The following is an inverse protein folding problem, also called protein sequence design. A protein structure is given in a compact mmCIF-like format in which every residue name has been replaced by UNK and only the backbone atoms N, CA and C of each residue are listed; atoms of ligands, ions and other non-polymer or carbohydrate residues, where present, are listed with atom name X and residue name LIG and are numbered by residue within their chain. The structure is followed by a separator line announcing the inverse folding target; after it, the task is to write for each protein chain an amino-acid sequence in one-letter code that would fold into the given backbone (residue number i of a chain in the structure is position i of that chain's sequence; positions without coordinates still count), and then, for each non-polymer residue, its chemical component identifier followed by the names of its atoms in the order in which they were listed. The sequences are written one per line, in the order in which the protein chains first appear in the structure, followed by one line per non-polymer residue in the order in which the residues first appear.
data_IF_972776176476
#
_entry.id   IF_972776176476
#
_cell.length_a   1.000
_cell.length_b   1.000
_cell.length_c   1.000
_cell.angle_alpha   90.00
_cell.angle_beta   90.00
_cell.angle_gamma   90.00
#
_symmetry.space_group_name_H-M   'P 1'
#
loop_
_entity.id
_entity.type
_entity.pdbx_description
1 polymer ?
#
# COMPACT_ATOMS: atom_id res chain seq x y z
N UNK A 1 -33.31 9.25 -44.80
CA UNK A 1 -33.13 8.48 -46.48
C UNK A 1 -31.46 8.62 -46.80
N UNK A 2 -30.75 7.85 -46.85
CA UNK A 2 -29.86 7.08 -48.38
C UNK A 2 -29.40 5.74 -47.30
N UNK A 3 -28.80 5.21 -47.61
CA UNK A 3 -27.91 3.76 -47.39
C UNK A 3 -27.65 3.12 -48.29
N UNK A 4 -25.82 3.05 -48.28
CA UNK A 4 -25.41 2.19 -48.69
C UNK A 4 -24.48 2.52 -50.21
N UNK A 5 -23.44 2.45 -50.34
CA UNK A 5 -23.06 1.32 -51.51
C UNK A 5 -21.74 1.34 -51.42
N UNK A 6 -20.57 0.57 -50.85
CA UNK A 6 -20.29 -0.81 -51.87
C UNK A 6 -19.18 -0.32 -52.67
N UNK A 7 -17.80 -1.38 -53.09
CA UNK A 7 -17.39 -2.53 -52.25
C UNK A 7 -15.67 -2.44 -53.16
N UNK A 8 -14.90 -2.97 -52.45
CA UNK A 8 -13.60 -3.55 -53.12
C UNK A 8 -13.14 -3.50 -54.04
N UNK A 9 -11.34 -3.03 -53.82
CA UNK A 9 -10.20 -3.57 -54.49
C UNK A 9 -10.10 -3.07 -56.20
N UNK A 10 -8.79 -3.15 -56.32
CA UNK A 10 -7.71 -4.55 -56.52
C UNK A 10 -6.65 -4.27 -56.40
N UNK A 11 -6.09 -5.36 -56.79
CA UNK A 11 -4.51 -5.87 -56.54
C UNK A 11 -3.56 -5.44 -57.80
N UNK A 12 -1.99 -5.49 -57.53
CA UNK A 12 -1.01 -6.78 -58.07
C UNK A 12 0.06 -6.07 -57.40
N UNK A 13 0.95 -7.37 -57.14
CA UNK A 13 2.88 -7.07 -57.51
C UNK A 13 3.72 -5.95 -57.28
N UNK A 14 4.46 -6.66 -56.69
CA UNK A 14 6.13 -6.85 -57.12
C UNK A 14 7.22 -7.10 -56.07
N UNK A 15 8.27 -7.58 -56.13
CA UNK A 15 9.47 -8.46 -55.27
C UNK A 15 10.40 -7.02 -54.86
N UNK A 16 11.31 -7.48 -53.11
CA UNK A 16 12.39 -7.52 -53.45
C UNK A 16 12.91 -6.04 -53.32
N UNK A 17 14.54 -5.63 -52.92
CA UNK A 17 14.88 -5.56 -51.74
C UNK A 17 15.65 -4.37 -50.86
N UNK A 18 16.18 -3.85 -49.95
CA UNK A 18 17.16 -3.41 -49.23
C UNK A 18 17.29 -2.66 -47.66
N UNK A 19 18.76 -3.21 -47.15
CA UNK A 19 19.25 -2.30 -46.31
C UNK A 19 19.80 -1.33 -46.42
N UNK A 20 19.78 -0.03 -45.76
CA UNK A 20 20.60 0.69 -45.19
C UNK A 20 20.26 1.48 -44.02
N UNK A 21 21.23 1.18 -43.15
CA UNK A 21 21.38 2.07 -41.72
C UNK A 21 21.54 3.64 -41.48
N UNK A 22 20.89 4.30 -40.85
CA UNK A 22 21.14 5.82 -40.55
C UNK A 22 21.64 6.07 -39.03
N UNK A 23 22.80 6.80 -38.58
CA UNK A 23 22.65 7.74 -37.99
C UNK A 23 21.86 9.45 -37.88
N UNK A 24 22.10 9.72 -36.74
CA UNK A 24 21.34 11.58 -37.10
C UNK A 24 22.53 11.95 -36.79
N UNK A 25 22.79 13.42 -37.56
CA UNK A 25 24.02 14.47 -37.47
C UNK A 25 24.12 15.14 -36.02
N UNK A 26 25.05 16.16 -36.46
CA UNK A 26 25.94 16.97 -35.10
C UNK A 26 25.25 18.76 -34.93
N UNK A 27 25.37 19.09 -34.14
CA UNK A 27 24.83 20.40 -34.24
C UNK A 27 26.58 21.36 -33.12
N UNK A 28 25.96 22.70 -33.83
CA UNK A 28 27.65 23.45 -34.20
C UNK A 28 28.17 23.52 -33.03
N UNK A 29 29.23 24.45 -32.89
CA UNK A 29 30.30 24.98 -31.81
C UNK A 29 29.96 26.50 -32.00
N UNK A 30 30.22 27.35 -30.52
CA UNK A 30 30.56 28.95 -31.11
C UNK A 30 31.84 29.28 -29.83
N UNK A 31 32.21 30.10 -30.41
CA UNK A 31 33.94 30.73 -30.10
C UNK A 31 34.06 31.71 -28.96
N UNK A 32 34.92 31.34 -28.58
CA UNK A 32 35.44 32.44 -27.31
C UNK A 32 35.60 34.41 -27.75
N UNK A 33 35.43 34.51 -26.49
CA UNK A 33 36.03 36.14 -26.19
C UNK A 33 35.89 35.70 -24.86
N UNK A 34 37.59 36.51 -24.21
CA UNK A 34 38.01 36.66 -23.09
C UNK A 34 38.24 38.40 -22.65
N UNK A 35 38.11 38.23 -21.10
CA UNK A 35 38.20 39.17 -20.64
C UNK A 35 38.84 38.64 -18.96
N UNK A 36 40.34 39.32 -18.96
CA UNK A 36 41.08 38.89 -17.43
C UNK A 36 40.31 40.33 -16.70
N UNK A 37 39.73 39.88 -15.43
CA UNK A 37 39.93 41.08 -14.41
C UNK A 37 40.04 40.51 -12.75
N UNK A 38 41.34 40.32 -12.31
CA UNK A 38 41.63 40.82 -10.98
C UNK A 38 40.92 40.26 -9.85
N UNK A 39 42.17 39.53 -8.62
CA UNK A 39 41.30 38.60 -7.72
C UNK A 39 40.85 39.49 -6.61
N UNK A 40 40.15 39.23 -5.51
CA UNK A 40 39.94 39.44 -4.54
C UNK A 40 40.06 38.30 -3.46
N UNK A 41 40.37 38.17 -1.87
CA UNK A 41 40.79 37.37 -1.04
C UNK A 41 39.50 36.98 -0.53
N UNK A 42 38.87 35.24 -0.75
CA UNK A 42 38.26 34.83 -0.07
C UNK A 42 38.50 34.34 1.58
N UNK A 43 37.76 34.72 2.19
CA UNK A 43 37.92 34.14 3.91
C UNK A 43 37.80 32.88 3.75
N UNK A 44 38.84 32.75 4.77
CA UNK A 44 38.72 30.97 5.38
C UNK A 44 37.87 30.95 6.47
N UNK A 45 37.10 30.19 6.11
CA UNK A 45 36.05 29.20 7.19
C UNK A 45 36.76 27.80 7.27
N UNK A 46 36.48 27.83 9.18
CA UNK A 46 36.99 26.63 9.40
C UNK A 46 36.28 25.25 9.24
N UNK A 47 37.20 24.70 8.41
CA UNK A 47 36.65 22.82 7.95
C UNK A 47 35.67 22.23 9.41
N UNK A 48 34.06 22.08 9.30
CA UNK A 48 33.50 21.26 10.19
C UNK A 48 33.64 19.82 9.84
N UNK A 49 33.66 19.06 10.30
CA UNK A 49 33.61 17.28 9.85
C UNK A 49 32.73 17.35 9.56
N UNK A 50 32.01 16.97 8.32
CA UNK A 50 31.00 16.17 7.43
C UNK A 50 30.45 15.74 8.01
N UNK A 51 28.93 15.24 8.19
CA UNK A 51 28.06 14.33 9.12
C UNK A 51 28.07 13.17 8.14
N UNK A 52 28.62 12.26 8.64
CA UNK A 52 28.77 10.77 8.22
C UNK A 52 27.52 10.41 7.32
N UNK A 53 27.79 9.81 6.32
CA UNK A 53 27.21 9.11 5.29
C UNK A 53 25.94 9.10 6.13
N UNK A 54 24.79 10.02 5.96
CA UNK A 54 23.32 9.11 6.58
C UNK A 54 22.84 8.21 5.31
N UNK A 55 23.34 7.11 5.77
CA UNK A 55 22.83 5.64 4.58
C UNK A 55 21.58 5.48 3.70
N UNK A 56 21.17 6.29 2.26
CA UNK A 56 19.89 6.46 2.12
C UNK A 56 19.10 5.03 2.58
N UNK A 57 18.27 5.01 3.24
CA UNK A 57 17.39 4.86 3.59
C UNK A 57 16.33 4.18 2.78
N UNK A 58 16.34 3.13 1.98
CA UNK A 58 15.48 2.76 1.16
C UNK A 58 13.73 2.92 1.18
N UNK A 59 13.95 3.93 0.21
CA UNK A 59 12.82 5.03 0.75
C UNK A 59 11.08 3.76 0.70
N UNK A 60 11.50 2.97 0.62
CA UNK A 60 10.11 2.03 0.69
C UNK A 60 9.59 1.25 1.17
N UNK A 61 10.97 0.56 2.58
CA UNK A 61 10.83 0.11 3.50
C UNK A 61 10.10 0.03 4.64
N UNK A 62 9.60 -0.68 5.14
CA UNK A 62 9.13 -0.84 6.56
C UNK A 62 10.01 -0.40 7.52
N UNK A 63 9.29 0.66 8.11
CA UNK A 63 10.74 1.51 9.31
C UNK A 63 9.81 0.75 10.52
N UNK A 64 10.79 0.15 11.22
CA UNK A 64 10.42 -0.24 12.57
C UNK A 64 11.13 0.20 13.84
N UNK A 65 10.44 1.15 14.40
CA UNK A 65 11.11 1.61 15.46
C UNK A 65 10.62 2.00 16.69
N UNK A 66 10.85 1.19 18.11
CA UNK A 66 10.50 0.75 18.88
C UNK A 66 10.79 1.89 19.99
N UNK A 67 9.76 2.48 21.34
CA UNK A 67 9.44 3.03 21.58
C UNK A 67 8.69 4.76 21.04
N UNK A 68 7.71 4.25 19.99
CA UNK A 68 6.71 5.09 19.38
C UNK A 68 5.72 5.47 20.78
N UNK A 69 6.01 7.25 20.72
CA UNK A 69 4.65 7.09 21.71
C UNK A 69 3.36 7.10 21.02
N UNK A 70 2.30 6.12 21.66
CA UNK A 70 0.54 6.07 21.22
C UNK A 70 0.32 7.76 21.07
N UNK A 71 -0.23 7.89 19.93
CA UNK A 71 -0.98 9.21 20.31
C UNK A 71 -2.10 9.07 20.35
N UNK A 72 -3.25 9.84 21.45
CA UNK A 72 -4.80 9.54 21.49
C UNK A 72 -5.36 8.50 21.77
N UNK A 73 -6.08 7.89 21.43
CA UNK A 73 -6.52 6.52 21.79
C UNK A 73 -6.83 5.25 21.00
N UNK A 74 -6.45 3.83 21.35
CA UNK A 74 -6.30 3.01 20.53
C UNK A 74 -7.73 2.12 20.49
N UNK A 75 -8.45 2.55 18.79
CA UNK A 75 -10.01 1.93 18.75
C UNK A 75 -9.70 1.19 18.02
N UNK A 76 -8.52 0.62 17.50
CA UNK A 76 -8.18 -0.65 16.13
C UNK A 76 -6.86 -1.30 16.38
N UNK A 77 -6.71 -2.05 17.97
CA UNK A 77 -5.85 -2.68 18.16
C UNK A 77 -5.06 -3.90 17.39
N UNK A 78 -4.22 -3.68 17.31
CA UNK A 78 -3.70 -5.23 16.59
C UNK A 78 -4.18 -6.91 17.36
N UNK A 79 -4.46 -7.42 16.75
CA UNK A 79 -4.41 -8.89 16.52
C UNK A 79 -3.22 -10.07 17.35
N UNK A 80 -2.31 -10.08 18.41
CA UNK A 80 -1.21 -10.07 18.51
C UNK A 80 -1.82 -11.48 19.54
N UNK A 81 -1.32 -12.67 18.55
CA UNK A 81 -1.33 -13.96 19.35
C UNK A 81 -0.61 -14.52 20.11
N UNK A 82 -0.50 -13.85 21.45
CA UNK A 82 0.23 -14.46 22.51
C UNK A 82 -0.28 -15.84 23.32
N UNK A 83 -0.05 -16.05 24.41
CA UNK A 83 -0.15 -17.26 25.24
C UNK A 83 -1.46 -17.30 25.45
N UNK A 84 -2.08 -15.87 26.29
CA UNK A 84 -3.31 -15.19 26.59
C UNK A 84 -4.27 -15.54 26.20
N UNK A 85 -3.92 -15.59 24.59
CA UNK A 85 -5.30 -15.52 23.86
C UNK A 85 -6.44 -16.35 23.90
N UNK A 86 -7.10 -16.18 24.44
CA UNK A 86 -8.28 -16.49 25.22
C UNK A 86 -9.46 -16.66 24.11
N UNK A 87 -9.14 -16.59 22.56
CA UNK A 87 -9.76 -17.21 21.62
C UNK A 87 -9.64 -18.44 21.09
N UNK A 88 -8.78 -18.53 20.88
CA UNK A 88 -7.49 -20.02 20.35
C UNK A 88 -7.05 -21.14 20.95
N UNK A 89 -7.72 -22.47 21.21
CA UNK A 89 -7.17 -23.51 21.76
C UNK A 89 -5.73 -23.19 21.64
N UNK A 90 -5.11 -24.67 22.01
CA UNK A 90 -3.64 -24.91 22.11
C UNK A 90 -2.98 -25.17 20.28
N UNK A 91 -3.88 -25.95 19.84
CA UNK A 91 -4.03 -26.59 18.63
C UNK A 91 -3.97 -25.13 17.36
N UNK A 92 -5.01 -24.80 17.38
CA UNK A 92 -5.31 -23.92 16.65
C UNK A 92 -4.05 -22.13 16.97
N UNK A 93 -3.56 -22.02 18.46
CA UNK A 93 -2.60 -21.19 18.72
C UNK A 93 -1.27 -21.56 17.84
N UNK A 94 -0.78 -23.36 17.66
CA UNK A 94 -0.10 -23.43 16.99
C UNK A 94 0.22 -23.43 15.33
N UNK A 95 -0.75 -24.12 14.85
CA UNK A 95 -1.23 -23.78 13.57
C UNK A 95 -1.44 -22.26 13.21
N UNK A 96 -1.92 -21.45 14.09
CA UNK A 96 -1.44 -19.65 13.43
C UNK A 96 -0.49 -19.24 13.37
N UNK A 97 0.69 -20.10 14.79
CA UNK A 97 1.85 -19.82 14.91
C UNK A 97 2.90 -19.92 13.51
N UNK A 98 2.64 -21.37 12.93
CA UNK A 98 3.26 -21.89 11.94
C UNK A 98 2.81 -21.66 10.40
N UNK A 99 1.81 -21.13 10.58
CA UNK A 99 1.55 -20.22 9.13
C UNK A 99 2.28 -18.70 9.41
N UNK A 100 2.23 -18.28 10.26
CA UNK A 100 2.89 -17.03 10.46
C UNK A 100 4.16 -16.71 10.38
N UNK A 101 5.02 -17.99 10.61
CA UNK A 101 6.47 -18.41 10.34
C UNK A 101 6.59 -18.53 8.88
N UNK A 102 5.40 -19.41 8.35
CA UNK A 102 5.76 -19.65 7.09
C UNK A 102 5.19 -18.16 5.99
N UNK A 103 4.70 -17.12 6.59
CA UNK A 103 4.36 -15.90 5.50
C UNK A 103 5.45 -14.88 5.92
N UNK A 104 6.38 -15.01 7.27
CA UNK A 104 7.30 -14.42 7.63
C UNK A 104 6.86 -12.81 8.11
N UNK A 105 5.59 -13.62 8.90
CA UNK A 105 5.10 -12.24 9.39
C UNK A 105 6.23 -11.53 11.01
N UNK A 106 6.28 -9.95 10.55
CA UNK A 106 7.15 -9.20 11.49
C UNK A 106 6.64 -7.86 11.99
N UNK A 107 6.34 -7.26 12.49
CA UNK A 107 6.91 -8.22 14.19
C UNK A 107 6.24 -8.99 14.35
N UNK A 108 6.27 -10.60 14.73
CA UNK A 108 5.72 -11.36 14.95
C UNK A 108 5.41 -12.05 16.43
N UNK A 109 5.73 -11.11 17.80
CA UNK A 109 5.36 -11.33 18.90
C UNK A 109 6.44 -11.78 19.69
N UNK A 110 7.13 -12.85 19.08
CA UNK A 110 8.15 -13.44 19.64
C UNK A 110 9.03 -13.59 19.70
N UNK A 111 9.81 -14.02 20.47
CA UNK A 111 11.74 -13.79 20.67
C UNK A 111 11.71 -12.39 21.19
N UNK A 112 12.13 -11.59 20.62
CA UNK A 112 13.00 -10.21 20.71
C UNK A 112 12.81 -9.83 19.27
N UNK A 113 11.76 -9.89 18.65
CA UNK A 113 10.92 -9.33 17.59
C UNK A 113 10.08 -8.38 17.75
N UNK A 114 9.23 -8.69 19.34
CA UNK A 114 8.34 -7.41 19.73
C UNK A 114 7.23 -7.60 19.32
N UNK A 115 5.91 -6.74 20.00
CA UNK A 115 4.78 -6.47 19.70
C UNK A 115 4.71 -6.05 18.45
N UNK A 116 3.71 -6.02 17.56
CA UNK A 116 3.10 -4.91 16.89
C UNK A 116 2.88 -3.70 17.23
N UNK A 117 2.52 -3.46 18.66
CA UNK A 117 2.20 -2.72 19.46
C UNK A 117 3.02 -1.85 20.00
N UNK A 118 4.47 -2.15 19.78
CA UNK A 118 5.49 -1.55 20.30
C UNK A 118 5.96 -0.72 19.19
N UNK A 119 5.93 -1.05 17.49
CA UNK A 119 6.07 -0.58 16.81
C UNK A 119 5.25 1.17 15.98
N UNK A 120 4.58 1.54 16.64
CA UNK A 120 3.59 2.83 16.40
C UNK A 120 4.46 3.96 15.43
N UNK A 121 3.58 4.48 14.32
CA UNK A 121 4.49 5.34 13.25
C UNK A 121 3.89 6.22 13.31
N UNK A 122 4.19 7.06 13.10
CA UNK A 122 3.21 8.63 12.48
C UNK A 122 3.81 9.03 11.63
N UNK A 123 2.61 9.28 10.71
CA UNK A 123 2.65 9.62 8.96
C UNK A 123 2.71 11.41 8.46
N UNK A 124 2.89 11.90 8.78
CA UNK A 124 2.91 13.32 8.39
C UNK A 124 2.17 13.55 7.18
N UNK A 125 0.88 13.88 6.53
CA UNK A 125 0.44 13.84 5.59
C UNK A 125 0.03 15.38 4.73
N UNK A 126 1.29 15.86 4.18
CA UNK A 126 0.89 17.03 3.18
C UNK A 126 0.89 16.62 2.04
N UNK A 127 -0.44 16.63 1.73
CA UNK A 127 -0.95 16.51 -0.09
C UNK A 127 -1.47 18.29 -0.18
N UNK A 128 -1.04 18.16 -1.36
CA UNK A 128 -1.99 19.42 -2.00
C UNK A 128 -3.46 19.25 -2.19
N UNK A 129 -3.77 17.95 -1.76
CA UNK A 129 -5.27 17.80 -1.81
C UNK A 129 -5.64 17.79 -0.25
N UNK A 130 -6.11 18.99 0.44
CA UNK A 130 -6.58 18.57 1.61
C UNK A 130 -8.10 17.58 1.78
N UNK A 131 -8.18 17.03 0.90
CA UNK A 131 -9.23 15.88 0.66
C UNK A 131 -9.22 15.19 2.40
N UNK A 132 -8.60 14.68 2.56
CA UNK A 132 -8.04 14.06 4.02
C UNK A 132 -8.08 14.35 5.49
N UNK A 133 -7.45 16.11 5.46
CA UNK A 133 -7.82 16.63 6.39
C UNK A 133 -9.19 17.38 6.61
N UNK A 134 -9.76 17.83 5.20
CA UNK A 134 -11.26 18.05 5.15
C UNK A 134 -12.45 17.00 5.54
N UNK A 135 -11.77 15.61 5.45
CA UNK A 135 -13.05 14.36 5.99
C UNK A 135 -12.73 14.01 7.27
N UNK A 136 -11.31 13.84 7.93
CA UNK A 136 -11.55 13.20 8.91
C UNK A 136 -11.00 14.33 10.13
N UNK A 137 -10.36 15.76 9.80
CA UNK A 137 -10.07 16.80 10.60
C UNK A 137 -8.19 16.65 10.95
N UNK A 138 -7.68 15.35 10.34
CA UNK A 138 -6.04 14.98 10.72
C UNK A 138 -5.46 15.47 9.39
N UNK A 139 -4.26 15.79 10.09
CA UNK A 139 -2.70 16.08 8.78
C UNK A 139 -2.02 14.94 8.56
N UNK A 140 -2.04 13.99 9.73
CA UNK A 140 -1.18 13.02 9.60
C UNK A 140 -2.09 11.34 10.09
N UNK A 141 -1.14 10.42 9.50
CA UNK A 141 -1.77 8.73 10.07
C UNK A 141 -1.18 8.27 11.06
N UNK A 142 -1.80 7.87 12.15
CA UNK A 142 -1.14 7.56 13.13
C UNK A 142 -1.26 5.30 13.73
N UNK A 143 -0.39 5.29 12.79
CA UNK A 143 -0.28 3.93 12.48
C UNK A 143 -0.10 2.63 13.01
N UNK A 144 -0.88 1.75 13.17
CA UNK A 144 0.30 0.22 13.23
C UNK A 144 0.69 -0.58 12.03
N UNK A 145 1.94 -1.23 12.40
CA UNK A 145 2.41 -1.46 10.58
C UNK A 145 2.71 -3.00 11.29
N UNK A 146 3.00 -3.91 10.26
CA UNK A 146 3.40 -4.72 10.35
C UNK A 146 4.09 -5.67 8.69
N UNK A 147 4.59 -6.68 8.46
CA UNK A 147 4.95 -6.78 7.34
C UNK A 147 4.98 -8.22 6.90
N UNK A 148 4.63 -9.06 5.56
CA UNK A 148 4.44 -10.23 5.45
C UNK A 148 5.19 -10.41 4.11
N UNK A 149 5.56 -11.83 3.76
CA UNK A 149 5.91 -12.27 2.53
C UNK A 149 4.86 -13.64 1.95
N UNK A 150 5.05 -13.89 0.48
CA UNK A 150 3.53 -14.81 -0.08
C UNK A 150 5.04 -15.45 0.01
N UNK A 151 4.36 -16.96 0.34
CA UNK A 151 5.44 -18.19 -0.08
C UNK A 151 5.57 -18.74 -1.08
N UNK A 152 4.58 -18.68 -2.11
CA UNK A 152 4.42 -19.06 -3.42
C UNK A 152 5.32 -17.98 -4.29
N UNK A 153 4.86 -16.71 -3.72
CA UNK A 153 5.74 -15.39 -4.61
C UNK A 153 7.10 -15.74 -4.88
N UNK A 154 7.11 -15.93 -6.21
CA UNK A 154 8.85 -16.07 -6.39
C UNK A 154 10.11 -14.89 -6.38
N UNK A 155 9.26 -13.86 -6.29
CA UNK A 155 9.76 -12.35 -5.84
C UNK A 155 10.28 -11.86 -4.74
N UNK A 156 9.25 -12.52 -3.55
CA UNK A 156 9.38 -12.81 -2.48
C UNK A 156 9.01 -11.25 -2.00
N UNK A 157 8.55 -10.72 -2.48
CA UNK A 157 8.14 -9.12 -2.04
C UNK A 157 7.76 -9.19 -0.72
N UNK A 158 7.79 -8.62 -0.13
CA UNK A 158 7.39 -8.10 1.22
C UNK A 158 6.18 -7.01 0.78
N UNK A 159 4.91 -7.36 2.00
CA UNK A 159 4.35 -6.73 2.01
C UNK A 159 4.36 -5.43 3.43
N UNK A 160 3.54 -4.57 3.40
CA UNK A 160 3.28 -3.46 4.44
C UNK A 160 1.98 -4.07 4.92
N UNK A 161 1.08 -3.95 5.64
CA UNK A 161 0.07 -3.64 5.82
C UNK A 161 0.29 -2.91 7.02
N UNK A 162 -0.77 -1.57 7.04
CA UNK A 162 -0.63 -0.61 8.06
C UNK A 162 -1.95 -0.26 7.99
N UNK A 163 -2.58 0.22 9.55
CA UNK A 163 -3.76 1.44 9.35
C UNK A 163 -3.89 1.95 10.62
N UNK A 164 -5.08 2.70 10.13
CA UNK A 164 -4.67 3.69 11.23
C UNK A 164 -5.81 3.75 12.81
N UNK A 165 -4.79 3.78 13.60
CA UNK A 165 -5.28 3.05 14.96
C UNK A 165 -6.48 3.63 15.84
N UNK A 166 -6.46 4.76 15.20
CA UNK A 166 -7.50 5.51 15.92
C UNK A 166 -8.96 5.44 15.19
N UNK A 167 -8.58 5.74 13.89
CA UNK A 167 -10.29 5.97 12.93
C UNK A 167 -10.86 4.07 11.84
N UNK A 168 -9.37 3.76 12.12
CA UNK A 168 -9.80 2.45 11.61
C UNK A 168 -9.56 2.30 10.14
N UNK A 169 -8.73 3.38 9.24
CA UNK A 169 -8.24 3.36 7.86
C UNK A 169 -7.21 2.57 7.71
N UNK A 170 -7.82 1.45 6.87
CA UNK A 170 -6.78 0.18 6.44
C UNK A 170 -6.62 0.53 4.93
N UNK A 171 -5.22 0.67 4.86
CA UNK A 171 -4.82 0.48 3.82
C UNK A 171 -4.44 -0.67 2.78
N UNK A 172 -5.80 -0.89 1.62
CA UNK A 172 -5.89 -2.22 0.93
C UNK A 172 -5.49 -2.67 0.19
N UNK A 173 -3.89 -1.97 -0.65
CA UNK A 173 -3.44 -2.05 -1.66
C UNK A 173 -2.55 -2.80 -1.65
N UNK A 174 -1.56 -3.04 -0.40
CA UNK A 174 -1.18 -4.49 -0.11
C UNK A 174 -1.27 -5.98 -0.29
N UNK A 175 -2.70 -6.27 -0.15
CA UNK A 175 -4.25 -7.08 0.09
C UNK A 175 -4.12 -7.58 -1.87
N UNK A 176 -4.52 -6.85 -2.32
CA UNK A 176 -4.63 -7.06 -3.67
C UNK A 176 -3.68 -7.43 -4.14
N UNK A 177 -2.22 -6.71 -3.83
CA UNK A 177 -1.29 -7.03 -4.76
C UNK A 177 -0.79 -8.53 -4.50
N UNK A 178 -0.47 -8.79 -3.57
CA UNK A 178 -0.44 -10.41 -2.40
C UNK A 178 -1.51 -11.06 -3.25
N UNK A 179 -1.93 -10.95 -3.81
CA UNK A 179 -3.62 -12.12 -4.31
C UNK A 179 -3.20 -11.92 -5.43
N UNK A 180 -2.03 -11.34 -6.54
CA UNK A 180 -1.73 -11.12 -7.89
C UNK A 180 -2.77 -10.24 -8.49
N UNK A 181 -3.37 -9.21 -7.71
CA UNK A 181 -4.66 -8.43 -8.74
C UNK A 181 -4.07 -7.34 -9.29
N UNK A 182 -3.90 -7.11 -10.51
CA UNK A 182 -3.45 -5.66 -11.01
C UNK A 182 -3.55 -4.44 -10.21
N UNK A 183 -3.11 -3.04 -10.69
CA UNK A 183 -3.12 -2.08 -10.11
C UNK A 183 -4.73 -1.60 -10.02
N UNK A 184 -5.38 -1.69 -10.94
CA UNK A 184 -6.86 -1.26 -10.93
C UNK A 184 -7.73 -1.83 -10.11
N UNK A 185 -7.58 -3.15 -9.56
CA UNK A 185 -8.73 -3.86 -9.05
C UNK A 185 -8.82 -2.75 -8.02
N UNK A 186 -8.36 -2.49 -7.14
CA UNK A 186 -8.65 -1.64 -5.59
C UNK A 186 -9.81 -0.59 -6.03
N UNK A 187 -9.57 -0.03 -7.30
CA UNK A 187 -10.63 1.12 -7.46
C UNK A 187 -11.98 0.12 -8.17
N UNK A 188 -11.86 -0.52 -8.81
CA UNK A 188 -13.00 -1.72 -9.08
C UNK A 188 -13.43 -1.95 -8.37
N UNK A 189 -12.96 -2.57 -7.37
CA UNK A 189 -13.69 -2.96 -5.67
C UNK A 189 -14.74 -2.06 -4.92
N UNK A 190 -13.45 -0.65 -5.04
CA UNK A 190 -14.16 0.44 -4.56
C UNK A 190 -15.52 0.84 -4.95
N UNK A 191 -15.97 1.13 -6.57
CA UNK A 191 -16.81 1.04 -7.18
C UNK A 191 -17.82 0.30 -7.46
N UNK A 192 -17.80 -1.35 -6.78
CA UNK A 192 -18.91 -2.38 -6.72
C UNK A 192 -19.62 -1.99 -5.63
N UNK A 193 -19.04 -1.16 -4.75
CA UNK A 193 -19.91 -0.98 -3.35
C UNK A 193 -20.32 0.50 -3.92
N UNK A 194 -21.65 0.27 -3.65
CA UNK A 194 -22.35 2.11 -3.42
C UNK A 194 -22.07 2.64 -2.04
N UNK A 195 -21.14 4.12 -2.02
CA UNK A 195 -21.36 4.43 -1.01
C UNK A 195 -19.62 4.57 -0.26
N UNK A 196 -19.22 3.43 -0.91
CA UNK A 196 -17.71 2.98 -0.22
C UNK A 196 -16.63 3.99 -0.61
N UNK A 197 -16.62 4.38 -2.31
CA UNK A 197 -15.41 5.59 -2.72
C UNK A 197 -15.53 6.62 -1.99
N UNK A 198 -16.52 6.94 -1.95
CA UNK A 198 -16.64 8.45 -1.04
C UNK A 198 -16.07 7.97 0.55
N UNK A 199 -16.16 7.38 1.15
CA UNK A 199 -15.64 7.14 2.66
C UNK A 199 -14.27 6.68 1.98
N UNK A 200 -13.60 5.75 1.17
CA UNK A 200 -12.73 5.84 0.56
C UNK A 200 -11.65 7.03 0.63
N UNK A 201 -10.41 6.94 1.25
CA UNK A 201 -9.32 7.92 0.43
C UNK A 201 -8.21 6.95 -0.46
N UNK A 202 -8.02 8.15 -1.86
CA UNK A 202 -6.47 7.61 -1.84
C UNK A 202 -5.64 8.62 -2.40
N UNK A 203 -4.31 8.03 -1.24
CA UNK A 203 -3.35 8.70 -1.09
C UNK A 203 -2.33 8.51 -2.25
N UNK A 204 -2.26 9.66 -2.71
CA UNK A 204 -0.81 9.81 -3.66
C UNK A 204 -0.05 10.77 -3.46
N UNK A 205 1.34 10.87 -3.42
CA UNK A 205 2.67 11.62 -3.02
C UNK A 205 2.59 11.48 -1.27
N UNK A 206 3.20 11.96 -0.91
CA UNK A 206 4.16 12.50 0.34
C UNK A 206 4.80 10.89 0.59
N UNK A 207 4.68 10.19 1.73
CA UNK A 207 5.61 8.94 2.21
C UNK A 207 5.04 7.98 1.39
N UNK A 208 5.96 7.40 0.64
CA UNK A 208 5.60 5.98 -0.59
C UNK A 208 4.99 4.58 0.48
N UNK A 209 5.76 4.53 1.70
CA UNK A 209 4.67 3.80 2.50
C UNK A 209 3.55 3.26 2.90
N UNK A 210 2.99 5.16 2.58
CA UNK A 210 1.46 5.36 3.46
C UNK A 210 0.45 5.05 2.09
N UNK A 211 1.31 5.31 0.10
CA UNK A 211 0.29 5.53 -0.83
C UNK A 211 -0.64 4.41 -0.79
N UNK A 212 -1.25 4.64 -1.96
CA UNK A 212 -2.78 3.96 -1.92
C UNK A 212 -4.00 3.91 -1.55
N UNK A 213 -4.95 2.90 -2.08
CA UNK A 213 -6.55 3.17 -1.16
C UNK A 213 -6.47 2.72 0.23
N UNK A 214 -6.52 3.72 1.01
CA UNK A 214 -7.33 2.94 2.38
C UNK A 214 -9.02 3.51 2.90
N UNK A 215 -9.53 2.60 3.36
CA UNK A 215 -10.48 2.29 3.96
C UNK A 215 -11.15 1.68 5.23
N UNK A 216 -12.59 2.57 5.52
CA UNK A 216 -12.88 2.00 6.89
C UNK A 216 -12.82 0.50 7.18
N UNK A 217 -12.62 0.15 8.39
CA UNK A 217 -12.17 -1.35 8.62
C UNK A 217 -12.80 -2.03 8.49
N UNK A 218 -14.59 -1.85 8.95
CA UNK A 218 -15.59 -3.07 8.40
C UNK A 218 -15.20 -3.03 6.81
N UNK A 219 -15.33 -2.37 6.75
CA UNK A 219 -15.45 -2.21 4.97
C UNK A 219 -14.13 -2.98 4.42
N UNK A 220 -13.02 -2.65 5.12
CA UNK A 220 -11.54 -3.44 4.11
C UNK A 220 -11.85 -4.96 4.93
N UNK A 221 -12.22 -5.34 6.11
CA UNK A 221 -12.15 -6.82 6.48
C UNK A 221 -13.50 -7.62 5.52
N UNK A 222 -14.77 -6.50 5.42
CA UNK A 222 -15.51 -7.64 4.56
C UNK A 222 -15.17 -7.40 3.08
N UNK A 223 -14.42 -6.45 2.52
CA UNK A 223 -13.81 -6.56 0.98
C UNK A 223 -12.73 -7.84 0.94
N UNK A 224 -11.85 -7.57 2.40
CA UNK A 224 -10.86 -8.79 2.03
C UNK A 224 -11.32 -10.12 2.37
N UNK A 225 -12.48 -10.51 2.99
CA UNK A 225 -13.16 -11.96 2.62
C UNK A 225 -13.41 -12.39 1.66
N UNK A 226 -13.54 -11.69 0.71
CA UNK A 226 -14.31 -11.83 -1.01
C UNK A 226 -13.17 -12.40 -1.41
N UNK A 227 -11.71 -12.07 -0.95
CA UNK A 227 -10.32 -12.75 -1.90
C UNK A 227 -9.35 -12.60 -1.32
N UNK A 228 -9.16 -12.92 -0.31
CA UNK A 228 -7.99 -12.81 0.51
C UNK A 228 -7.81 -14.42 0.64
N UNK A 229 -8.31 -15.15 1.04
CA UNK A 229 -8.64 -16.72 1.11
C UNK A 229 -7.13 -17.07 1.11
N UNK A 230 -6.01 -16.95 0.12
CA UNK A 230 -4.80 -17.53 -0.24
C UNK A 230 -3.72 -16.67 0.74
N UNK A 231 -3.91 -15.79 1.32
CA UNK A 231 -3.08 -14.78 2.17
C UNK A 231 -3.82 -14.31 3.58
N UNK A 232 -4.92 -15.46 3.82
CA UNK A 232 -5.72 -15.16 4.98
C UNK A 232 -5.05 -15.33 6.72
N UNK A 233 -4.09 -16.17 6.66
CA UNK A 233 -3.33 -16.31 7.57
C UNK A 233 -2.25 -15.17 8.29
N UNK A 234 -1.85 -14.46 7.30
CA UNK A 234 -1.28 -12.92 7.25
C UNK A 234 -1.89 -12.04 7.39
N UNK A 235 -3.25 -11.93 7.40
CA UNK A 235 -4.23 -11.03 7.56
C UNK A 235 -4.88 -11.15 9.37
N UNK A 236 -4.47 -11.93 9.77
CA UNK A 236 -4.97 -12.17 11.31
C UNK A 236 -4.22 -11.33 11.72
N UNK A 237 -3.28 -10.83 12.02
CA UNK A 237 -2.89 -9.32 12.66
C UNK A 237 -3.53 -8.08 12.86
N UNK A 238 -4.25 -7.84 11.72
CA UNK A 238 -5.31 -6.71 11.54
C UNK A 238 -6.74 -7.13 11.58
N UNK A 239 -7.45 -8.58 10.93
CA UNK A 239 -8.14 -8.77 11.02
C UNK A 239 -9.35 -10.05 11.99
N UNK A 240 -8.17 -10.48 12.96
CA UNK A 240 -8.30 -11.30 14.18
C UNK A 240 -8.24 -13.08 13.48
N UNK A 241 -8.36 -13.74 14.57
CA UNK A 241 -8.69 -15.16 13.83
C UNK A 241 -9.86 -15.86 12.91
N UNK A 242 -10.52 -15.01 13.75
CA UNK A 242 -12.35 -15.75 12.73
C UNK A 242 -12.03 -15.31 11.32
N UNK A 243 -11.04 -14.55 11.08
CA UNK A 243 -11.16 -13.95 9.42
C UNK A 243 -10.31 -15.67 9.03
N UNK A 244 -9.59 -16.10 9.47
CA UNK A 244 -9.46 -17.49 9.08
C UNK A 244 -10.23 -18.22 8.29
N UNK A 245 -11.34 -18.47 8.68
CA UNK A 245 -12.92 -19.50 8.66
C UNK A 245 -13.80 -18.93 7.54
N UNK A 246 -13.91 -17.31 7.84
CA UNK A 246 -14.67 -16.06 7.64
C UNK A 246 -14.62 -16.07 5.87
N UNK A 247 -13.29 -16.15 5.74
CA UNK A 247 -12.90 -15.84 3.77
C UNK A 247 -13.27 -16.80 3.08
N UNK A 248 -13.86 -16.30 1.76
CA UNK A 248 -14.45 -16.84 0.84
C UNK A 248 -13.50 -17.75 -0.05
N UNK A 249 -13.61 -19.41 -0.15
CA UNK A 249 -12.70 -19.89 -0.66
C UNK A 249 -12.52 -19.57 -2.20
N UNK A 250 -11.59 -19.96 -3.20
CA UNK A 250 -11.25 -20.17 -4.22
C UNK A 250 -13.06 -20.71 -5.36
N UNK A 251 -13.22 -21.38 -5.04
CA UNK A 251 -14.08 -22.38 -5.26
C UNK A 251 -15.96 -21.39 -4.85
N UNK A 252 -16.08 -20.61 -3.76
CA UNK A 252 -16.99 -19.81 -3.55
C UNK A 252 -17.52 -19.19 -5.26
N UNK A 253 -18.73 -18.74 -4.85
CA UNK A 253 -19.31 -18.11 -6.52
C UNK A 253 -19.03 -16.54 -5.90
N UNK A 254 -18.81 -15.88 -4.58
CA UNK A 254 -18.59 -14.95 -4.45
C UNK A 254 -17.16 -14.45 -4.24
N UNK A 255 -16.34 -15.25 -4.51
CA UNK A 255 -15.18 -14.95 -5.12
C UNK A 255 -14.46 -14.11 -5.67
N UNK A 256 -13.90 -13.49 -4.94
CA UNK A 256 -13.29 -12.28 -6.18
C UNK A 256 -14.48 -11.11 -6.30
N UNK A 257 -15.79 -11.65 -6.20
CA UNK A 257 -16.48 -10.23 -6.90
C UNK A 257 -16.45 -8.69 -6.23
N UNK A 258 -15.73 -8.62 -5.31
CA UNK A 258 -15.24 -7.36 -4.35
C UNK A 258 -16.59 -7.11 -3.56
N UNK A 259 -18.00 -7.53 -3.76
CA UNK A 259 -18.92 -7.09 -3.18
C UNK A 259 -19.43 -7.23 -1.69
N UNK A 260 -19.46 -6.67 -0.94
CA UNK A 260 -19.99 -6.43 0.54
C UNK A 260 -21.33 -6.24 0.55
N UNK A 261 -21.54 -6.38 2.19
CA UNK A 261 -22.91 -6.30 2.58
C UNK A 261 -23.36 -4.81 2.21
N UNK A 262 -24.30 -4.24 1.76
CA UNK A 262 -24.51 -2.42 2.16
C UNK A 262 -24.91 -1.81 3.43
N UNK A 263 -24.98 -2.90 4.18
CA UNK A 263 -25.09 -2.72 5.68
C UNK A 263 -23.62 -1.92 6.23
N UNK A 264 -22.45 -2.88 5.94
CA UNK A 264 -21.56 -2.67 5.98
C UNK A 264 -21.06 -0.96 6.09
N UNK A 265 -21.42 -0.56 4.87
CA UNK A 265 -20.78 0.39 3.99
C UNK A 265 -21.75 1.27 4.47
N UNK A 266 -23.11 1.57 5.33
CA UNK A 266 -24.17 2.22 5.97
C UNK A 266 -23.47 2.01 7.66
N UNK A 267 -22.76 1.76 8.19
CA UNK A 267 -22.56 1.87 9.44
C UNK A 267 -20.99 2.27 9.58
N UNK A 268 -20.59 1.85 8.46
CA UNK A 268 -18.98 2.74 8.22
C UNK A 268 -19.49 3.99 8.04
N UNK A 269 -20.29 4.38 6.81
CA UNK A 269 -20.67 6.29 6.89
C UNK A 269 -21.05 6.79 8.09
N UNK A 270 -21.89 6.12 9.07
CA UNK A 270 -22.08 6.50 10.46
C UNK A 270 -20.61 6.67 11.27
N UNK A 271 -19.84 5.97 11.28
CA UNK A 271 -18.52 5.84 12.34
C UNK A 271 -17.84 7.09 11.86
N UNK A 272 -17.66 7.68 10.30
CA UNK A 272 -17.09 8.18 9.32
C UNK A 272 -17.61 9.71 10.44
N UNK A 273 -19.07 9.96 10.89
CA UNK A 273 -19.20 11.24 11.38
C UNK A 273 -18.42 11.44 11.94
N UNK A 274 -18.03 10.63 13.06
CA UNK A 274 -17.93 11.09 14.04
C UNK A 274 -15.91 11.20 14.26
N UNK A 275 -15.17 11.26 12.99
CA UNK A 275 -13.81 11.36 12.64
C UNK A 275 -13.11 12.50 13.18
N UNK A 276 -14.49 13.52 12.77
CA UNK A 276 -14.06 14.84 13.34
C UNK A 276 -13.76 15.42 14.59
#
# INVERSE_FOLDING_TARGET
MLKIHSLLNPTSDYRYPGHHTNTPPPTPAYTTHGYSQAGTPQPETPNTPSPSKRQKLIKDAAVFLRGGAIKGNINYPPFECTEDSLCLDSYQRQELAREHERFQIFPCGRGDEGLISDYVRHIPYSSEKKSFLNKTGRDAFDVFQYTFNVPWDPTNRTHVVMWDYQIGLVRITPFFKACDYSKTIPAKALNTNPGLKELAHSITGGALAAQGYWMPYACARAVCLTFCYPIRWALTPIFGASFIKECLRRDDPGFGRFKIDPEVVRCASLEAEGWR
#
